data_IF_148263056990
#
_entry.id   IF_148263056990
#
_cell.length_a   1.000
_cell.length_b   1.000
_cell.length_c   1.000
_cell.angle_alpha   90.00
_cell.angle_beta   90.00
_cell.angle_gamma   90.00
#
_symmetry.space_group_name_H-M   'P 1'
#
loop_
_entity.id
_entity.type
_entity.pdbx_description
1 polymer ?
#
# COMPACT_ATOMS: atom_id res chain seq x y z
N UNK A 1 36.75 83.38 27.93
CA UNK A 1 37.09 81.86 28.48
C UNK A 1 35.63 80.77 27.46
N UNK A 2 36.35 80.47 26.56
CA UNK A 2 37.46 79.31 26.44
C UNK A 2 37.03 78.06 26.87
N UNK A 3 37.33 77.22 25.74
CA UNK A 3 36.49 75.88 25.42
C UNK A 3 35.48 75.53 25.03
N UNK A 4 34.81 75.00 23.97
CA UNK A 4 35.39 74.25 23.19
C UNK A 4 35.51 72.64 23.30
N UNK A 5 34.98 72.11 22.17
CA UNK A 5 35.26 70.43 21.83
C UNK A 5 34.36 69.11 22.65
N UNK A 6 33.40 68.94 21.32
CA UNK A 6 33.26 67.73 20.81
C UNK A 6 33.29 66.51 20.69
N UNK A 7 32.42 65.86 19.67
CA UNK A 7 32.68 64.40 20.14
C UNK A 7 31.29 63.53 20.67
N UNK A 8 30.78 63.11 20.19
CA UNK A 8 30.13 62.53 18.66
C UNK A 8 28.42 61.64 18.48
N UNK A 9 28.93 61.43 16.98
CA UNK A 9 28.18 60.01 17.03
C UNK A 9 26.50 60.01 17.54
N UNK A 10 25.34 60.04 16.56
CA UNK A 10 25.31 59.25 15.01
C UNK A 10 24.22 60.56 14.40
N UNK A 11 24.86 60.79 12.96
CA UNK A 11 24.43 61.57 11.94
C UNK A 11 23.29 60.44 11.09
N UNK A 12 22.18 61.14 11.28
CA UNK A 12 20.98 60.36 10.77
C UNK A 12 20.30 60.86 9.45
N UNK A 13 20.55 59.70 8.79
CA UNK A 13 20.08 59.62 6.80
C UNK A 13 20.42 58.16 6.42
N UNK A 14 19.46 57.51 5.76
CA UNK A 14 19.48 56.71 4.79
C UNK A 14 19.44 55.32 5.41
N UNK A 15 18.08 54.47 5.37
CA UNK A 15 18.03 53.85 4.16
C UNK A 15 17.10 52.60 4.61
N UNK A 16 16.27 52.93 3.62
CA UNK A 16 14.86 51.69 3.38
C UNK A 16 15.51 50.74 3.56
N UNK A 17 14.43 49.69 3.82
CA UNK A 17 13.90 48.19 3.79
C UNK A 17 14.15 47.33 4.72
N UNK A 18 13.35 46.94 5.62
CA UNK A 18 13.22 45.56 5.93
C UNK A 18 11.56 45.25 5.90
N UNK A 19 11.02 44.39 4.95
CA UNK A 19 10.10 43.34 4.50
C UNK A 19 9.85 42.43 5.34
N UNK A 20 9.10 43.21 6.35
CA UNK A 20 8.52 41.75 7.44
C UNK A 20 7.61 40.89 6.07
N UNK A 21 7.92 40.04 5.58
CA UNK A 21 7.15 39.10 5.14
C UNK A 21 6.18 38.43 5.98
N UNK A 22 4.90 39.07 6.53
CA UNK A 22 3.65 38.40 7.31
C UNK A 22 3.05 37.48 5.52
N UNK A 23 3.83 35.96 5.90
CA UNK A 23 3.41 35.66 4.90
C UNK A 23 1.01 35.30 4.70
N UNK A 24 0.22 35.96 4.55
CA UNK A 24 -0.83 36.36 4.22
C UNK A 24 -1.53 34.83 3.33
N UNK A 25 -2.16 33.87 4.63
CA UNK A 25 -2.55 32.69 3.72
C UNK A 25 -3.61 33.10 2.32
N UNK A 26 -3.02 32.83 1.43
CA UNK A 26 -3.67 33.21 0.29
C UNK A 26 -5.15 32.62 -0.52
N UNK A 27 -5.95 33.72 -0.60
CA UNK A 27 -7.13 33.27 -0.49
C UNK A 27 -7.89 32.57 -1.92
N UNK A 28 -6.64 32.07 -2.63
CA UNK A 28 -7.37 31.03 -3.03
C UNK A 28 -7.66 29.50 -2.96
N UNK A 29 -6.67 29.42 -1.60
CA UNK A 29 -6.72 28.42 -1.00
C UNK A 29 -8.67 28.32 -0.58
N UNK A 30 -9.61 29.08 -0.31
CA UNK A 30 -10.55 29.24 0.41
C UNK A 30 -11.46 29.10 -0.66
N UNK A 31 -11.24 29.36 -1.83
CA UNK A 31 -11.79 29.58 -3.50
C UNK A 31 -11.65 28.05 -3.74
N UNK A 32 -11.04 27.18 -3.78
CA UNK A 32 -10.65 25.86 -4.26
C UNK A 32 -11.63 25.04 -3.12
N UNK A 33 -11.91 25.36 -2.12
CA UNK A 33 -12.89 24.59 -0.92
C UNK A 33 -14.09 24.34 -1.31
N UNK A 34 -14.49 25.89 -1.94
CA UNK A 34 -15.93 25.65 -2.41
C UNK A 34 -16.00 25.32 -3.44
N UNK A 35 -15.05 24.92 -4.39
CA UNK A 35 -15.12 24.51 -5.89
C UNK A 35 -14.17 23.17 -5.38
N UNK A 36 -15.14 21.79 -4.61
CA UNK A 36 -14.44 20.61 -4.38
C UNK A 36 -13.56 20.09 -5.41
N UNK A 37 -11.85 20.66 -5.51
CA UNK A 37 -10.90 20.23 -6.39
C UNK A 37 -9.77 20.25 -5.33
N UNK A 38 -9.91 19.43 -3.99
CA UNK A 38 -8.68 18.93 -3.19
C UNK A 38 -7.95 18.11 -4.28
N UNK A 39 -6.49 18.26 -4.35
CA UNK A 39 -5.43 17.45 -4.67
C UNK A 39 -5.77 16.23 -3.67
N UNK A 40 -5.82 15.00 -4.10
CA UNK A 40 -5.63 14.12 -3.78
C UNK A 40 -5.02 13.86 -2.22
N UNK A 41 -3.25 14.28 -2.10
CA UNK A 41 -2.56 14.26 -0.92
C UNK A 41 -3.46 14.66 0.04
N UNK A 42 -3.96 15.73 -0.21
CA UNK A 42 -4.48 16.81 1.49
C UNK A 42 -5.30 15.28 2.16
N UNK A 43 -6.02 14.44 1.43
CA UNK A 43 -6.70 13.46 2.12
C UNK A 43 -5.62 12.72 2.81
N UNK A 44 -4.91 12.42 3.20
CA UNK A 44 -3.71 11.27 3.40
C UNK A 44 -2.91 12.43 4.26
N UNK A 45 -2.74 13.12 4.15
CA UNK A 45 -2.23 14.05 5.38
C UNK A 45 -3.24 13.84 6.40
N UNK A 46 -4.72 14.28 6.05
CA UNK A 46 -5.63 14.81 7.30
C UNK A 46 -5.74 13.22 8.13
N UNK A 47 -5.36 11.89 7.42
CA UNK A 47 -5.56 10.77 8.14
C UNK A 47 -4.08 10.48 8.81
N UNK A 48 -3.20 10.71 8.31
CA UNK A 48 -1.82 10.49 8.68
C UNK A 48 -1.56 11.61 10.45
N UNK A 49 -2.26 12.69 10.39
CA UNK A 49 -2.43 13.34 11.29
C UNK A 49 -3.25 12.76 12.26
N UNK A 50 -4.69 12.36 12.00
CA UNK A 50 -5.55 11.84 12.81
C UNK A 50 -5.29 10.70 13.26
N UNK A 51 -4.07 10.13 13.04
CA UNK A 51 -3.21 8.58 13.45
C UNK A 51 -2.43 8.86 14.14
N UNK A 52 -2.01 9.91 14.18
CA UNK A 52 -0.53 10.61 15.28
C UNK A 52 -0.92 11.23 17.07
N UNK A 53 -2.50 11.50 16.38
CA UNK A 53 -3.05 12.17 17.71
C UNK A 53 -3.19 10.92 18.67
N UNK A 54 -2.96 10.92 20.01
CA UNK A 54 -3.14 10.23 21.28
C UNK A 54 -4.82 9.88 21.31
N UNK A 55 -5.45 9.38 21.61
CA UNK A 55 -6.50 8.81 21.58
C UNK A 55 -6.98 8.99 22.79
N UNK A 56 -7.53 10.24 23.32
CA UNK A 56 -8.48 10.37 24.76
C UNK A 56 -9.87 10.26 24.32
N UNK A 57 -10.49 10.35 23.38
CA UNK A 57 -12.02 10.27 23.37
C UNK A 57 -13.01 9.22 22.99
N UNK A 58 -14.24 8.79 23.31
CA UNK A 58 -15.10 8.11 22.71
C UNK A 58 -15.30 7.72 21.28
N UNK A 59 -14.54 8.46 20.17
CA UNK A 59 -14.22 7.83 18.87
C UNK A 59 -12.36 7.88 18.36
N UNK A 60 -11.95 7.33 19.54
CA UNK A 60 -10.67 6.94 19.35
C UNK A 60 -10.27 5.63 18.60
N UNK A 61 -9.60 5.54 17.86
CA UNK A 61 -9.02 4.04 16.65
C UNK A 61 -8.62 3.74 18.01
N UNK A 62 -8.88 1.78 17.92
CA UNK A 62 -8.23 1.11 17.98
C UNK A 62 -6.67 0.66 17.75
N UNK A 63 -5.88 0.14 18.30
CA UNK A 63 -4.82 -0.32 18.27
C UNK A 63 -4.62 -1.07 16.65
N UNK A 64 -5.72 -2.01 16.52
CA UNK A 64 -5.51 -2.60 14.79
C UNK A 64 -5.73 -1.95 14.05
N UNK A 65 -7.03 -0.80 14.23
CA UNK A 65 -7.76 0.31 12.63
C UNK A 65 -6.59 0.61 12.80
N UNK A 66 -5.67 1.37 13.70
CA UNK A 66 -4.73 2.17 13.28
C UNK A 66 -3.60 1.68 12.86
N UNK A 67 -3.04 0.34 13.16
CA UNK A 67 -2.36 -0.80 12.47
C UNK A 67 -2.81 -0.78 10.80
N UNK A 68 -3.98 -1.23 11.10
CA UNK A 68 -4.42 -1.49 9.37
C UNK A 68 -4.44 -0.23 8.26
N UNK A 69 -4.74 1.34 9.28
CA UNK A 69 -4.58 2.17 7.96
C UNK A 69 -3.39 2.90 8.17
N UNK A 70 -2.34 2.26 8.87
CA UNK A 70 -0.96 3.13 8.92
C UNK A 70 -0.37 1.67 7.53
N UNK A 71 -0.93 0.59 7.45
CA UNK A 71 -0.12 -0.45 6.25
C UNK A 71 -0.87 0.59 5.08
N UNK A 72 -2.32 0.58 5.09
CA UNK A 72 -2.77 1.16 3.82
C UNK A 72 -2.25 2.40 3.07
N UNK A 73 -1.66 3.45 4.56
CA UNK A 73 -1.21 4.63 4.01
C UNK A 73 0.29 3.75 3.24
N UNK A 74 0.97 3.35 3.62
CA UNK A 74 2.15 2.27 3.09
C UNK A 74 1.98 2.05 1.86
N UNK A 75 1.20 1.43 1.57
CA UNK A 75 1.32 0.46 0.82
C UNK A 75 1.58 0.85 -0.86
N UNK A 76 1.88 2.10 -1.20
CA UNK A 76 2.61 3.01 -2.30
C UNK A 76 3.13 2.68 -1.92
N UNK A 77 4.11 2.40 -1.55
CA UNK A 77 5.64 2.02 -1.27
C UNK A 77 6.30 1.13 -1.10
N UNK A 78 5.25 -0.41 -1.29
CA UNK A 78 5.64 -1.42 -1.27
C UNK A 78 5.01 -1.73 -2.69
N UNK A 79 6.66 -3.02 -3.28
CA UNK A 79 6.44 -3.20 -3.90
C UNK A 79 6.35 -4.93 -4.27
N UNK A 80 6.22 -5.13 -4.95
CA UNK A 80 5.47 -6.48 -5.68
C UNK A 80 6.62 -7.66 -4.60
N UNK A 81 8.04 -7.64 -4.92
CA UNK A 81 9.11 -8.15 -4.90
C UNK A 81 9.25 -7.89 -2.80
N UNK A 82 8.66 -7.42 -2.62
CA UNK A 82 8.63 -7.62 -0.60
C UNK A 82 7.76 -8.28 -0.08
N UNK A 83 6.39 -8.60 -1.15
CA UNK A 83 5.31 -9.06 -0.06
C UNK A 83 5.33 -10.93 -1.47
N UNK A 84 5.95 -10.84 -2.39
CA UNK A 84 5.75 -12.22 -2.61
C UNK A 84 6.91 -12.98 -2.54
N UNK A 85 6.44 -14.16 -3.00
CA UNK A 85 7.20 -16.00 -2.32
C UNK A 85 8.38 -16.27 -3.19
N UNK A 86 9.12 -16.51 -2.38
CA UNK A 86 10.24 -16.46 -3.09
C UNK A 86 10.53 -17.34 -3.89
N UNK A 87 11.31 -17.49 -5.44
CA UNK A 87 11.10 -18.60 -6.44
C UNK A 87 11.65 -20.21 -5.75
N UNK A 88 12.42 -20.41 -4.99
CA UNK A 88 13.01 -21.52 -4.00
C UNK A 88 11.58 -22.21 -3.40
N UNK A 89 10.76 -20.94 -2.73
CA UNK A 89 9.83 -21.70 -2.11
C UNK A 89 8.09 -21.90 -3.12
N UNK A 90 8.39 -21.77 -4.32
CA UNK A 90 7.36 -21.95 -5.10
C UNK A 90 7.02 -23.23 -4.92
N UNK A 91 5.71 -23.69 -4.43
CA UNK A 91 5.38 -24.68 -4.70
C UNK A 91 4.15 -24.86 -6.06
N UNK A 92 4.45 -25.94 -7.14
CA UNK A 92 3.87 -25.61 -8.28
C UNK A 92 3.88 -27.32 -8.39
N UNK A 93 3.17 -27.47 -9.95
CA UNK A 93 2.98 -28.49 -10.56
C UNK A 93 3.20 -28.50 -11.87
N UNK A 94 4.11 -29.57 -12.48
CA UNK A 94 4.20 -29.60 -13.73
C UNK A 94 3.02 -30.06 -14.93
N UNK A 95 3.27 -29.58 -15.85
CA UNK A 95 2.17 -30.39 -16.87
C UNK A 95 1.71 -31.64 -17.25
N UNK A 96 2.81 -32.25 -16.88
CA UNK A 96 2.89 -33.70 -17.31
C UNK A 96 2.17 -34.33 -15.92
N UNK A 97 2.05 -33.72 -14.98
CA UNK A 97 2.13 -34.62 -13.75
C UNK A 97 0.59 -35.37 -13.30
N UNK A 98 0.29 -36.12 -13.15
CA UNK A 98 -1.21 -37.25 -12.96
C UNK A 98 -1.46 -36.37 -12.04
N UNK A 99 -2.93 -36.81 -12.25
CA UNK A 99 -4.05 -36.42 -11.33
C UNK A 99 -3.92 -37.09 -10.20
N UNK A 100 -3.62 -37.96 -9.91
CA UNK A 100 -3.30 -38.45 -8.52
C UNK A 100 -2.34 -38.27 -7.63
N UNK A 101 -1.25 -37.65 -8.06
CA UNK A 101 -0.14 -36.74 -7.69
C UNK A 101 -0.37 -35.52 -7.66
N UNK A 102 -0.98 -34.95 -8.02
CA UNK A 102 -1.89 -33.51 -7.93
C UNK A 102 -2.93 -33.43 -7.14
N UNK A 103 -3.56 -34.70 -6.84
CA UNK A 103 -4.34 -34.44 -5.23
C UNK A 103 -3.38 -34.65 -4.11
N UNK A 104 -2.31 -35.60 -4.40
CA UNK A 104 -1.53 -35.87 -3.04
C UNK A 104 -1.09 -34.50 -2.98
N UNK A 105 -0.32 -33.38 -4.07
CA UNK A 105 0.14 -32.66 -3.90
C UNK A 105 -1.06 -31.37 -3.17
N UNK A 106 -1.71 -31.29 -3.43
CA UNK A 106 -2.98 -30.66 -2.99
C UNK A 106 -3.27 -30.67 -1.22
N UNK A 107 -3.05 -31.96 -0.50
CA UNK A 107 -3.28 -32.40 0.52
C UNK A 107 -2.13 -31.99 1.35
N UNK A 108 -0.98 -32.29 0.48
CA UNK A 108 0.50 -31.68 1.58
C UNK A 108 0.47 -30.33 1.64
N UNK A 109 0.21 -29.87 0.44
CA UNK A 109 0.74 -28.19 0.12
C UNK A 109 0.05 -27.33 0.87
N UNK A 110 -1.45 -27.68 0.73
CA UNK A 110 -2.51 -27.16 1.70
C UNK A 110 -2.86 -25.36 1.04
N UNK A 111 -2.70 -25.50 -0.16
CA UNK A 111 -2.57 -24.32 -1.72
C UNK A 111 -3.96 -24.76 -2.05
N UNK A 112 -4.54 -23.57 -2.39
CA UNK A 112 -6.04 -23.39 -2.69
C UNK A 112 -5.76 -23.67 -4.36
N UNK A 113 -4.68 -22.99 -4.99
CA UNK A 113 -3.74 -22.41 -5.89
C UNK A 113 -3.04 -23.40 -6.29
N UNK A 114 -2.12 -23.60 -7.34
CA UNK A 114 -1.06 -24.22 -7.68
C UNK A 114 -0.55 -23.69 -9.44
N UNK A 115 0.68 -23.13 -9.54
CA UNK A 115 0.95 -22.70 -10.52
C UNK A 115 1.49 -23.90 -11.22
N UNK A 116 0.84 -23.40 -12.53
CA UNK A 116 1.65 -25.26 -13.46
C UNK A 116 2.48 -24.51 -14.56
N UNK A 117 3.50 -25.39 -14.33
CA UNK A 117 4.70 -25.28 -15.24
C UNK A 117 5.21 -26.09 -16.58
N UNK A 118 5.41 -25.81 -17.69
CA UNK A 118 5.75 -27.05 -18.81
C UNK A 118 7.68 -27.55 -18.18
N UNK A 119 8.21 -26.67 -19.00
CA UNK A 119 9.61 -27.49 -18.68
C UNK A 119 10.32 -26.90 -17.25
N UNK A 120 10.04 -25.69 -16.74
CA UNK A 120 10.64 -25.20 -15.82
C UNK A 120 9.85 -24.11 -15.20
N UNK A 121 9.88 -23.32 -14.26
CA UNK A 121 8.95 -22.69 -13.11
C UNK A 121 9.20 -21.37 -14.10
N UNK A 122 9.80 -21.30 -15.14
CA UNK A 122 10.31 -20.12 -16.24
C UNK A 122 9.02 -20.68 -17.56
N UNK A 123 8.32 -21.32 -17.76
CA UNK A 123 7.47 -21.34 -18.79
C UNK A 123 6.06 -21.75 -17.78
N UNK A 124 5.47 -20.53 -17.58
CA UNK A 124 4.36 -20.84 -16.50
C UNK A 124 3.22 -20.73 -17.84
N UNK A 125 1.96 -21.88 -17.78
CA UNK A 125 0.95 -22.46 -18.29
C UNK A 125 -0.07 -22.02 -17.83
N UNK A 126 -0.33 -21.76 -16.89
CA UNK A 126 -1.46 -21.28 -16.02
C UNK A 126 -1.17 -22.02 -14.91
N UNK A 127 -2.18 -21.95 -14.07
CA UNK A 127 -2.62 -21.84 -12.42
C UNK A 127 -3.95 -23.66 -12.73
N UNK A 128 -3.63 -24.18 -11.53
CA UNK A 128 -5.23 -25.00 -11.12
C UNK A 128 -5.00 -24.45 -9.90
N UNK A 129 -6.90 -25.12 -9.95
CA UNK A 129 -7.46 -24.45 -8.13
C UNK A 129 -7.89 -25.71 -8.07
N UNK A 130 -8.23 -26.10 -6.92
CA UNK A 130 -9.00 -27.29 -6.28
C UNK A 130 -9.97 -27.33 -6.44
N UNK A 131 -10.74 -26.32 -6.65
CA UNK A 131 -12.41 -26.55 -6.63
C UNK A 131 -12.52 -27.57 -8.54
N UNK A 132 -12.08 -26.95 -9.05
CA UNK A 132 -11.85 -26.92 -10.18
C UNK A 132 -11.50 -28.28 -10.80
N UNK A 133 -10.03 -28.59 -9.57
CA UNK A 133 -9.74 -29.98 -10.42
C UNK A 133 -10.87 -31.23 -9.52
N UNK A 134 -11.32 -30.58 -8.11
CA UNK A 134 -12.70 -31.88 -7.86
C UNK A 134 -13.86 -31.94 -8.98
N UNK A 135 -14.08 -30.76 -9.60
CA UNK A 135 -15.07 -30.77 -9.87
C UNK A 135 -15.05 -31.74 -11.26
N UNK A 136 -13.84 -31.45 -12.25
CA UNK A 136 -13.36 -32.34 -13.09
C UNK A 136 -13.48 -33.75 -12.99
N UNK A 137 -12.78 -34.06 -11.41
CA UNK A 137 -12.99 -35.66 -10.85
C UNK A 137 -13.83 -35.80 -10.39
N UNK A 138 -15.24 -35.54 -10.43
CA UNK A 138 -16.16 -35.78 -10.17
C UNK A 138 -17.41 -35.75 -11.40
N UNK A 139 -16.73 -35.07 -12.12
CA UNK A 139 -17.75 -35.14 -13.32
C UNK A 139 -17.51 -36.58 -14.32
N UNK A 140 -16.02 -36.77 -14.31
CA UNK A 140 -15.43 -38.12 -14.57
C UNK A 140 -16.08 -39.20 -14.08
N UNK A 141 -16.35 -39.35 -12.56
CA UNK A 141 -16.37 -40.36 -11.90
C UNK A 141 -18.29 -40.75 -12.29
N UNK A 142 -18.95 -39.63 -12.44
CA UNK A 142 -20.52 -39.51 -12.99
C UNK A 142 -20.39 -40.40 -14.40
N UNK A 143 -19.52 -39.65 -15.23
CA UNK A 143 -19.62 -40.20 -16.38
C UNK A 143 -19.06 -41.92 -17.22
N UNK A 144 -18.58 -42.31 -15.62
CA UNK A 144 -18.41 -43.75 -15.73
C UNK A 144 -19.73 -44.11 -15.87
N UNK A 145 -19.86 -45.35 -16.78
CA UNK A 145 -20.86 -46.11 -16.40
C UNK A 145 -20.72 -47.17 -14.82
N UNK A 146 -22.09 -47.08 -14.21
CA UNK A 146 -22.20 -48.13 -13.07
C UNK A 146 -21.95 -49.64 -12.87
N UNK A 147 -20.80 -50.06 -13.60
CA UNK A 147 -20.59 -51.38 -14.02
C UNK A 147 -21.81 -52.21 -13.43
N UNK A 148 -22.78 -52.62 -13.73
CA UNK A 148 -23.87 -53.36 -13.71
C UNK A 148 -22.97 -54.42 -12.39
N UNK A 149 -23.45 -55.02 -11.50
CA UNK A 149 -22.92 -56.25 -10.87
C UNK A 149 -24.11 -57.36 -11.07
#
# INVERSE_FOLDING_TARGET
MTHDRSRGAAQAALSSNEAESGAREPWYDRLLQVLHLKPRDSLRGDIEEALAEPDSGENAFSPLERAMLKNVLGLHKVRVDDVMIPRADIVAVSVETSLGDLLKLFRTAGHSRLPVYGETLDDPRGMVHIRDFVDHIAARAEAAPRGDV
#
